data_IF_972285618314
#
_entry.id   IF_972285618314
#
_cell.length_a   1.000
_cell.length_b   1.000
_cell.length_c   1.000
_cell.angle_alpha   90.00
_cell.angle_beta   90.00
_cell.angle_gamma   90.00
#
_symmetry.space_group_name_H-M   'P 1'
#
loop_
_entity.id
_entity.type
_entity.pdbx_description
1 polymer ?
#
# COMPACT_ATOMS: atom_id res chain seq x y z
N UNK A 1 -41.12 -23.19 -22.78
CA UNK A 1 -41.15 -21.99 -22.74
C UNK A 1 -40.36 -21.34 -23.96
N UNK A 2 -40.72 -20.37 -25.05
CA UNK A 2 -39.65 -20.24 -26.38
C UNK A 2 -39.13 -18.47 -25.48
N UNK A 3 -38.07 -18.51 -26.22
CA UNK A 3 -36.96 -17.35 -25.92
C UNK A 3 -37.84 -15.88 -25.51
N UNK A 4 -38.80 -15.30 -26.30
CA UNK A 4 -39.37 -14.11 -26.38
C UNK A 4 -40.36 -14.60 -25.07
N UNK A 5 -41.02 -15.16 -24.90
CA UNK A 5 -41.59 -15.68 -23.53
C UNK A 5 -40.85 -15.16 -22.03
N UNK A 6 -39.78 -15.68 -22.39
CA UNK A 6 -38.44 -16.07 -21.26
C UNK A 6 -38.37 -14.10 -20.84
N UNK A 7 -38.01 -13.91 -21.94
CA UNK A 7 -37.52 -12.06 -22.03
C UNK A 7 -38.59 -11.79 -21.51
N UNK A 8 -39.77 -11.53 -22.01
CA UNK A 8 -41.07 -11.03 -21.61
C UNK A 8 -41.47 -10.99 -19.75
N UNK A 9 -40.99 -12.35 -19.48
CA UNK A 9 -40.95 -12.63 -17.84
C UNK A 9 -40.59 -11.80 -17.67
N UNK A 10 -39.47 -12.12 -17.85
CA UNK A 10 -37.75 -11.43 -17.12
C UNK A 10 -37.88 -9.80 -17.17
N UNK A 11 -38.24 -9.04 -17.92
CA UNK A 11 -38.97 -7.55 -17.84
C UNK A 11 -39.77 -7.13 -17.19
N UNK A 12 -40.67 -8.38 -16.95
CA UNK A 12 -41.47 -8.20 -15.87
C UNK A 12 -41.35 -7.93 -14.41
N UNK A 13 -40.84 -9.20 -14.08
CA UNK A 13 -39.69 -9.43 -12.99
C UNK A 13 -38.92 -7.95 -12.57
N UNK A 14 -38.34 -7.44 -13.01
CA UNK A 14 -37.65 -6.30 -13.05
C UNK A 14 -37.76 -4.90 -13.33
N UNK A 15 -39.27 -4.86 -13.94
CA UNK A 15 -40.01 -3.51 -13.56
C UNK A 15 -40.79 -3.61 -12.24
N UNK A 16 -41.15 -4.90 -11.74
CA UNK A 16 -42.10 -4.82 -10.46
C UNK A 16 -40.12 -4.72 -9.76
N UNK A 17 -39.33 -5.48 -9.24
CA UNK A 17 -37.92 -5.26 -8.60
C UNK A 17 -38.03 -3.43 -8.90
N UNK A 18 -37.72 -2.74 -9.77
CA UNK A 18 -37.24 -1.34 -9.83
C UNK A 18 -38.90 -0.78 -9.13
N UNK A 19 -40.17 -0.63 -9.49
CA UNK A 19 -40.79 -0.19 -8.96
C UNK A 19 -41.59 -0.24 -7.57
N UNK A 20 -40.76 -1.49 -6.76
CA UNK A 20 -40.75 -1.81 -5.54
C UNK A 20 -40.12 -0.61 -4.72
N UNK A 21 -38.80 -1.12 -5.61
CA UNK A 21 -37.50 -0.25 -5.28
C UNK A 21 -37.93 1.61 -4.80
N UNK A 22 -38.84 2.04 -5.92
CA UNK A 22 -39.27 3.43 -5.94
C UNK A 22 -40.27 3.46 -5.31
N UNK A 23 -41.16 2.76 -4.99
CA UNK A 23 -42.13 3.40 -3.74
C UNK A 23 -41.76 3.12 -2.77
N UNK A 24 -40.71 2.05 -2.17
CA UNK A 24 -40.13 1.98 -1.03
C UNK A 24 -38.98 3.18 -0.48
N UNK A 25 -37.84 3.77 -1.74
CA UNK A 25 -37.22 4.81 -1.93
C UNK A 25 -38.34 5.69 -1.01
N UNK A 26 -39.68 6.22 -1.60
CA UNK A 26 -40.27 7.48 -2.06
C UNK A 26 -40.88 7.81 -0.76
N UNK A 27 -41.28 6.50 0.58
CA UNK A 27 -41.78 5.90 1.81
C UNK A 27 -40.57 7.09 2.80
N UNK A 28 -39.14 6.47 2.68
CA UNK A 28 -38.55 6.26 3.26
C UNK A 28 -37.82 8.07 3.08
N UNK A 29 -37.59 8.65 2.12
CA UNK A 29 -37.40 9.83 1.58
C UNK A 29 -35.88 10.00 1.57
N UNK A 30 -35.28 10.97 0.99
CA UNK A 30 -33.69 10.87 1.06
C UNK A 30 -33.12 11.13 2.53
N UNK A 31 -32.40 10.06 2.76
CA UNK A 31 -30.82 10.04 3.39
C UNK A 31 -29.92 11.45 2.66
N UNK A 32 -30.10 12.45 4.01
CA UNK A 32 -28.92 13.25 3.76
C UNK A 32 -29.91 14.35 4.29
N UNK A 33 -30.82 15.13 4.91
CA UNK A 33 -31.02 16.25 5.16
C UNK A 33 -30.90 16.45 5.97
N UNK A 34 -29.47 17.26 6.46
CA UNK A 34 -29.25 17.87 7.82
C UNK A 34 -29.00 19.57 6.89
N UNK A 35 -30.35 20.42 7.88
CA UNK A 35 -30.33 21.85 7.37
C UNK A 35 -29.20 22.40 7.76
N UNK A 36 -28.05 22.90 6.88
CA UNK A 36 -27.49 24.47 7.18
C UNK A 36 -27.00 24.56 5.76
N UNK A 37 -27.42 25.15 4.98
CA UNK A 37 -26.59 26.21 4.37
C UNK A 37 -27.37 27.16 3.58
N UNK A 38 -27.40 28.82 3.81
CA UNK A 38 -28.11 29.84 3.04
C UNK A 38 -27.80 30.27 1.63
N UNK A 39 -28.87 30.27 0.86
CA UNK A 39 -28.45 30.46 -0.54
C UNK A 39 -28.07 31.79 -0.69
N UNK A 40 -27.40 32.12 -2.12
CA UNK A 40 -27.28 33.58 -3.06
C UNK A 40 -26.23 34.40 -2.98
N UNK A 41 -25.54 33.87 -4.77
CA UNK A 41 -25.92 35.12 -5.08
C UNK A 41 -25.27 34.99 -6.44
N UNK A 42 -25.48 35.75 -7.90
CA UNK A 42 -25.35 35.55 -9.22
C UNK A 42 -24.79 36.82 -9.22
N UNK A 43 -23.33 36.95 -9.85
CA UNK A 43 -23.06 37.87 -10.57
C UNK A 43 -22.05 37.75 -11.87
N UNK A 44 -22.85 37.92 -13.01
CA UNK A 44 -22.16 38.43 -14.11
C UNK A 44 -20.96 38.83 -14.71
N UNK A 45 -20.87 38.20 -15.81
CA UNK A 45 -19.86 38.41 -16.88
C UNK A 45 -19.04 39.87 -16.76
N UNK A 46 -18.07 40.10 -16.95
CA UNK A 46 -17.10 41.08 -17.48
C UNK A 46 -15.73 40.45 -17.92
N UNK A 47 -15.46 40.59 -18.91
CA UNK A 47 -14.12 40.61 -19.96
C UNK A 47 -12.79 41.45 -19.79
N UNK A 48 -12.23 40.89 -20.68
CA UNK A 48 -11.15 41.74 -21.51
C UNK A 48 -9.47 40.99 -21.51
N UNK A 49 -9.13 40.69 -22.74
CA UNK A 49 -7.76 40.52 -23.00
C UNK A 49 -6.33 41.23 -22.53
N UNK A 50 -5.34 40.93 -22.00
CA UNK A 50 -3.96 41.74 -22.17
C UNK A 50 -2.95 40.79 -21.93
N UNK A 51 -1.91 40.86 -23.50
CA UNK A 51 -0.39 40.12 -23.41
C UNK A 51 0.24 40.37 -22.41
N UNK A 52 1.22 39.32 -22.76
CA UNK A 52 2.87 39.96 -22.28
C UNK A 52 3.61 38.21 -22.61
N UNK A 53 4.06 38.49 -23.55
CA UNK A 53 5.82 37.81 -23.50
C UNK A 53 7.01 38.03 -22.63
N UNK A 54 7.71 37.00 -22.24
CA UNK A 54 8.69 36.50 -22.21
C UNK A 54 9.71 36.14 -20.88
N UNK A 55 10.53 35.16 -21.29
CA UNK A 55 11.99 34.93 -21.04
C UNK A 55 12.16 34.61 -19.56
N UNK A 56 12.85 33.39 -18.79
CA UNK A 56 13.74 33.65 -17.84
C UNK A 56 14.03 31.84 -17.38
N UNK A 57 15.24 32.00 -17.65
CA UNK A 57 15.99 30.39 -17.89
C UNK A 57 16.32 29.59 -16.35
N UNK A 58 16.36 28.84 -16.22
CA UNK A 58 17.47 27.63 -15.31
C UNK A 58 16.24 27.33 -14.44
N UNK A 59 15.68 26.51 -13.51
CA UNK A 59 15.96 25.73 -12.35
C UNK A 59 15.50 24.27 -12.70
N UNK A 60 16.93 23.02 -12.50
CA UNK A 60 16.12 21.49 -12.12
C UNK A 60 15.74 21.61 -10.78
N UNK A 61 14.36 21.96 -10.72
CA UNK A 61 13.23 21.55 -9.91
C UNK A 61 12.71 19.96 -9.76
N UNK A 62 13.33 18.94 -9.11
CA UNK A 62 12.20 17.74 -8.68
C UNK A 62 11.21 17.91 -8.86
N UNK A 63 10.72 17.00 -9.94
CA UNK A 63 8.91 16.92 -10.17
C UNK A 63 8.15 16.29 -8.68
N UNK A 64 7.89 17.00 -7.78
CA UNK A 64 7.01 17.38 -6.79
C UNK A 64 5.54 17.16 -7.84
N UNK A 65 5.21 16.28 -8.11
CA UNK A 65 3.31 15.43 -8.55
C UNK A 65 2.82 16.79 -7.30
N UNK A 66 2.55 17.71 -7.70
CA UNK A 66 1.02 18.34 -6.97
C UNK A 66 0.25 17.96 -7.02
N UNK A 67 -0.02 17.70 -6.15
CA UNK A 67 -2.12 17.95 -5.74
C UNK A 67 -3.15 16.78 -6.46
N UNK A 68 -3.59 16.54 -5.52
CA UNK A 68 -5.11 16.17 -5.38
C UNK A 68 -6.06 15.66 -6.48
N UNK A 69 -5.68 14.59 -6.56
CA UNK A 69 -6.81 13.78 -7.13
C UNK A 69 -6.88 12.31 -7.20
N UNK A 70 -8.01 11.81 -6.53
CA UNK A 70 -7.85 10.19 -6.51
C UNK A 70 -6.93 9.29 -6.49
N UNK A 71 -5.81 9.42 -6.19
CA UNK A 71 -4.94 8.45 -5.57
C UNK A 71 -5.44 7.13 -4.84
N UNK A 72 -5.97 6.46 -5.11
CA UNK A 72 -5.93 5.34 -4.30
C UNK A 72 -5.01 4.53 -3.53
N UNK A 73 -4.99 4.15 -2.51
CA UNK A 73 -3.91 3.24 -1.60
C UNK A 73 -3.65 2.24 -2.50
N UNK A 74 -2.39 1.95 -2.78
CA UNK A 74 -1.37 1.12 -3.26
C UNK A 74 -2.12 -0.56 -2.97
N UNK A 75 -1.72 -1.24 -4.09
CA UNK A 75 -2.37 -2.65 -3.33
C UNK A 75 -3.36 -3.07 -4.01
N UNK A 76 -4.36 -2.38 -3.50
CA UNK A 76 -5.76 -2.94 -3.61
C UNK A 76 -6.29 -3.60 -4.99
N UNK A 77 -5.67 -3.29 -6.13
CA UNK A 77 -6.10 -3.46 -7.32
C UNK A 77 -4.80 -4.64 -7.37
N UNK A 78 -5.33 -5.84 -8.40
CA UNK A 78 -4.13 -7.05 -8.59
C UNK A 78 -3.91 -6.29 -10.19
N UNK A 79 -4.58 -5.43 -10.98
CA UNK A 79 -4.06 -4.41 -12.07
C UNK A 79 -4.73 -3.02 -12.16
N UNK A 80 -3.40 -2.85 -12.63
CA UNK A 80 -3.75 -0.97 -12.64
C UNK A 80 -2.74 -0.76 -14.19
N UNK A 81 -3.13 0.29 -14.54
CA UNK A 81 -2.26 1.21 -16.12
C UNK A 81 -1.77 0.41 -17.07
N UNK A 82 -2.69 -0.81 -17.32
CA UNK A 82 -2.32 -2.37 -17.95
C UNK A 82 -1.73 -3.21 -17.77
N UNK A 83 -1.04 -3.16 -16.13
CA UNK A 83 -0.12 -3.95 -15.80
C UNK A 83 -0.93 -4.86 -14.59
N UNK A 84 -0.32 -5.97 -14.67
CA UNK A 84 -1.14 -7.17 -13.59
C UNK A 84 -0.42 -7.97 -12.63
N UNK A 85 -0.84 -7.83 -11.50
CA UNK A 85 0.15 -9.42 -10.76
C UNK A 85 -0.33 -10.48 -11.05
N UNK A 86 0.03 -11.39 -12.02
CA UNK A 86 -0.24 -12.94 -12.72
C UNK A 86 0.40 -14.11 -11.49
N UNK A 87 -0.29 -14.49 -10.72
CA UNK A 87 0.31 -15.53 -10.31
C UNK A 87 0.22 -16.95 -10.75
N UNK A 88 1.35 -17.57 -11.33
CA UNK A 88 1.52 -19.12 -11.77
C UNK A 88 0.57 -20.34 -11.27
N UNK A 89 0.16 -19.62 -10.04
CA UNK A 89 -0.69 -20.97 -8.62
C UNK A 89 -1.25 -19.73 -7.80
N UNK A 90 -2.63 -19.83 -7.65
CA UNK A 90 -3.54 -18.73 -6.46
C UNK A 90 -3.19 -19.67 -5.33
N UNK A 91 -2.87 -20.67 -5.38
CA UNK A 91 -2.96 -21.44 -4.01
C UNK A 91 -2.22 -22.17 -3.87
N UNK A 92 -1.30 -22.17 -2.70
CA UNK A 92 -0.01 -23.40 -2.48
C UNK A 92 -0.47 -23.80 -0.67
N UNK A 93 0.90 -25.08 -1.07
CA UNK A 93 0.62 -25.58 0.23
C UNK A 93 1.01 -25.02 1.18
N UNK A 94 0.63 -25.04 3.02
CA UNK A 94 1.83 -24.58 3.74
C UNK A 94 2.99 -25.55 4.25
N UNK A 95 3.77 -24.64 4.60
CA UNK A 95 5.31 -25.09 5.02
C UNK A 95 6.30 -24.03 4.67
N UNK A 96 7.71 -24.23 5.00
CA UNK A 96 8.82 -23.31 4.96
C UNK A 96 9.10 -23.66 3.71
N UNK A 97 9.35 -22.81 2.60
CA UNK A 97 10.26 -22.47 1.28
C UNK A 97 9.46 -22.50 0.05
N UNK A 98 8.14 -22.65 0.53
CA UNK A 98 7.10 -22.72 -0.62
C UNK A 98 7.19 -21.74 -1.96
N UNK A 99 7.92 -22.67 -3.33
CA UNK A 99 7.97 -21.82 -4.32
C UNK A 99 7.05 -21.25 -4.70
N UNK A 100 6.99 -19.66 -4.69
CA UNK A 100 6.04 -18.76 -5.52
C UNK A 100 6.21 -18.71 -6.76
N UNK A 101 5.47 -18.58 -8.12
CA UNK A 101 6.11 -17.93 -9.25
C UNK A 101 4.91 -17.12 -9.57
N UNK A 102 5.57 -15.99 -10.54
CA UNK A 102 4.50 -15.48 -10.65
C UNK A 102 4.86 -14.57 -12.14
N UNK A 103 4.54 -13.67 -12.72
CA UNK A 103 4.69 -12.51 -13.71
C UNK A 103 4.34 -11.24 -13.06
N UNK A 104 4.96 -10.18 -13.85
CA UNK A 104 3.89 -9.14 -13.59
C UNK A 104 3.60 -8.83 -15.02
N UNK A 105 2.23 -8.69 -15.84
CA UNK A 105 1.69 -9.06 -17.46
C UNK A 105 1.59 -7.05 -17.08
N UNK A 106 2.14 -7.06 -18.21
CA UNK A 106 2.32 -5.75 -19.02
C UNK A 106 1.53 -5.51 -20.69
N UNK A 107 1.19 -4.20 -21.37
CA UNK A 107 0.88 -4.12 -22.51
C UNK A 107 0.70 -5.19 -23.59
N UNK A 108 2.31 -4.94 -23.69
CA UNK A 108 3.23 -6.11 -24.49
C UNK A 108 3.81 -7.63 -24.26
N UNK A 109 2.79 -8.02 -23.06
CA UNK A 109 3.14 -9.58 -22.31
C UNK A 109 4.27 -9.18 -20.87
N UNK A 110 4.53 -9.99 -20.78
CA UNK A 110 5.68 -9.98 -19.37
C UNK A 110 6.31 -9.08 -19.73
N UNK A 111 6.20 -8.38 -18.37
CA UNK A 111 7.37 -6.90 -18.13
C UNK A 111 8.80 -7.57 -18.15
N UNK A 112 9.60 -6.98 -19.10
CA UNK A 112 10.84 -7.17 -18.99
C UNK A 112 11.84 -6.42 -18.73
N UNK A 113 11.68 -5.40 -18.83
CA UNK A 113 12.60 -3.74 -18.02
C UNK A 113 11.67 -3.55 -16.85
N UNK A 114 12.68 -2.86 -15.60
CA UNK A 114 11.85 -2.73 -14.51
C UNK A 114 13.88 -1.57 -14.21
N UNK A 115 13.16 -0.46 -13.53
CA UNK A 115 14.18 0.54 -12.90
C UNK A 115 14.51 -0.18 -11.22
N UNK A 116 15.93 -0.01 -11.43
CA UNK A 116 16.11 -0.79 -9.97
C UNK A 116 15.68 0.77 -9.10
N UNK A 117 14.72 0.15 -7.73
CA UNK A 117 15.33 0.94 -6.75
C UNK A 117 15.53 -0.02 -5.44
N UNK A 118 15.87 0.14 -4.63
CA UNK A 118 16.76 -0.11 -2.84
C UNK A 118 17.95 -1.20 -3.87
N UNK A 119 18.26 -1.01 -4.65
CA UNK A 119 19.32 -2.16 -5.31
C UNK A 119 18.52 -3.61 -5.81
N UNK A 120 16.84 -3.54 -5.85
CA UNK A 120 15.89 -4.50 -6.49
C UNK A 120 15.24 -3.86 -7.45
N UNK A 121 15.14 -4.83 -8.68
CA UNK A 121 13.77 -4.71 -9.77
C UNK A 121 12.65 -4.38 -8.54
N UNK A 122 12.68 -5.74 -7.86
CA UNK A 122 10.99 -5.64 -7.70
C UNK A 122 11.17 -6.14 -5.86
N UNK A 123 10.09 -4.93 -5.23
CA UNK A 123 9.79 -5.76 -4.10
C UNK A 123 8.62 -6.37 -3.55
N UNK A 124 9.03 -7.75 -3.00
CA UNK A 124 7.30 -8.61 -2.81
C UNK A 124 7.59 -8.61 -1.25
N UNK A 125 6.07 -8.02 -1.01
CA UNK A 125 5.75 -8.32 0.52
C UNK A 125 4.49 -9.12 0.41
N UNK A 126 4.46 -10.09 1.40
CA UNK A 126 3.56 -11.13 1.22
C UNK A 126 3.19 -11.40 2.89
N UNK A 127 2.06 -10.77 3.22
CA UNK A 127 1.54 -10.91 4.79
C UNK A 127 -0.27 -11.45 4.73
N UNK A 128 -0.39 -11.94 6.26
CA UNK A 128 -1.72 -12.46 6.23
C UNK A 128 -2.33 -11.59 6.55
N UNK A 129 -4.09 -11.70 5.99
CA UNK A 129 -5.31 -11.16 5.71
C UNK A 129 -5.53 -10.76 7.31
N UNK A 130 -4.93 -11.54 8.51
CA UNK A 130 -5.42 -11.02 9.82
C UNK A 130 -3.89 -10.13 10.19
N UNK A 131 -3.23 -9.62 9.00
CA UNK A 131 -1.99 -8.74 9.70
C UNK A 131 -0.90 -9.57 10.67
N UNK A 132 -1.33 -11.26 10.69
CA UNK A 132 -0.28 -11.78 11.14
C UNK A 132 0.88 -12.64 10.58
N UNK A 133 2.00 -12.94 10.30
CA UNK A 133 2.48 -13.19 9.20
C UNK A 133 2.74 -12.21 7.85
N UNK A 134 4.32 -12.05 7.93
CA UNK A 134 4.60 -11.07 6.84
C UNK A 134 6.21 -11.81 6.40
N UNK A 135 6.26 -11.08 5.33
CA UNK A 135 7.67 -11.70 4.48
C UNK A 135 7.87 -10.78 3.44
N UNK A 136 9.14 -9.60 4.02
CA UNK A 136 9.78 -8.84 2.64
C UNK A 136 10.93 -9.57 1.90
N UNK A 137 10.64 -9.89 0.37
CA UNK A 137 11.84 -10.66 -0.12
C UNK A 137 11.72 -9.97 -1.24
N UNK A 138 12.87 -10.34 -2.26
CA UNK A 138 13.21 -10.15 -3.41
C UNK A 138 13.32 -11.43 -3.90
N UNK A 139 12.50 -11.34 -4.85
CA UNK A 139 12.08 -12.92 -6.07
C UNK A 139 13.18 -12.35 -6.91
N UNK A 140 13.71 -13.44 -7.72
CA UNK A 140 14.45 -13.72 -8.69
C UNK A 140 14.07 -13.81 -10.33
N UNK A 141 14.18 -12.94 -11.25
CA UNK A 141 13.42 -13.16 -12.63
C UNK A 141 14.47 -13.81 -13.32
N UNK A 142 13.67 -15.05 -14.29
CA UNK A 142 13.99 -15.58 -15.56
C UNK A 142 13.80 -14.45 -16.74
N UNK A 143 14.32 -14.78 -17.56
CA UNK A 143 14.79 -14.19 -18.97
C UNK A 143 13.50 -13.79 -19.37
N UNK A 144 12.09 -14.68 -19.16
CA UNK A 144 10.92 -15.30 -19.53
C UNK A 144 9.90 -13.97 -18.91
N UNK A 145 10.58 -12.96 -17.79
CA UNK A 145 9.83 -12.61 -16.95
C UNK A 145 9.20 -13.02 -15.36
N UNK A 146 9.44 -14.30 -15.31
CA UNK A 146 8.61 -15.45 -14.53
C UNK A 146 9.71 -14.72 -13.22
N UNK A 147 8.75 -14.38 -12.26
CA UNK A 147 9.86 -14.03 -10.86
C UNK A 147 9.67 -16.04 -10.20
N UNK A 148 10.16 -15.90 -9.10
CA UNK A 148 10.65 -16.93 -8.29
C UNK A 148 11.04 -16.43 -6.53
N UNK A 149 10.59 -16.86 -5.93
CA UNK A 149 10.88 -16.71 -4.41
C UNK A 149 10.44 -18.16 -3.82
N UNK A 150 11.36 -17.75 -2.03
CA UNK A 150 10.48 -19.18 -1.64
C UNK A 150 10.10 -18.28 -0.43
N UNK A 151 8.88 -18.58 -0.17
CA UNK A 151 8.25 -18.13 1.00
C UNK A 151 7.65 -19.25 2.10
N UNK A 152 7.64 -18.46 3.21
CA UNK A 152 7.49 -19.69 4.50
C UNK A 152 5.87 -19.08 4.80
N UNK A 153 5.15 -20.20 4.65
CA UNK A 153 3.68 -20.20 4.66
C UNK A 153 3.00 -20.89 5.60
N UNK A 154 1.83 -20.34 6.40
CA UNK A 154 0.93 -21.04 7.19
C UNK A 154 -0.01 -20.81 6.50
N UNK A 155 -0.88 -21.51 7.09
CA UNK A 155 -2.59 -22.08 6.61
C UNK A 155 -3.87 -20.14 6.82
N UNK A 156 -4.26 -19.89 5.79
CA UNK A 156 -4.69 -18.96 5.76
C UNK A 156 -4.50 -17.89 4.89
N UNK A 157 -5.56 -16.70 4.44
CA UNK A 157 -5.89 -16.02 3.76
C UNK A 157 -4.61 -15.17 3.55
N UNK A 158 -3.19 -15.46 1.99
CA UNK A 158 -2.10 -14.04 2.08
C UNK A 158 -2.40 -13.25 1.01
N UNK A 159 -2.05 -12.27 1.63
CA UNK A 159 -2.28 -10.99 0.52
C UNK A 159 -0.31 -10.83 -0.02
N UNK A 160 -0.59 -10.45 -0.85
CA UNK A 160 0.66 -10.46 -1.71
C UNK A 160 1.04 -8.83 -2.33
N UNK A 161 1.76 -8.36 -2.34
CA UNK A 161 2.23 -6.73 -3.21
C UNK A 161 3.48 -6.89 -3.88
N UNK A 162 3.32 -6.47 -5.00
CA UNK A 162 4.60 -6.15 -5.66
C UNK A 162 5.13 -5.23 -6.00
N UNK A 163 5.61 -4.56 -5.62
CA UNK A 163 5.89 -3.07 -5.31
C UNK A 163 7.48 -2.95 -6.28
N UNK A 164 7.07 -2.17 -7.56
CA UNK A 164 8.22 -2.11 -8.11
C UNK A 164 7.99 -0.47 -9.41
N UNK A 165 9.01 -0.40 -10.12
CA UNK A 165 8.79 0.67 -11.11
C UNK A 165 9.12 0.08 -12.21
N UNK A 166 8.64 0.52 -13.56
CA UNK A 166 8.92 0.54 -14.57
C UNK A 166 8.85 1.75 -15.53
N UNK A 167 9.67 2.05 -16.51
CA UNK A 167 9.50 3.25 -17.59
C UNK A 167 9.57 4.64 -16.51
N UNK A 168 9.65 4.69 -15.41
CA UNK A 168 9.62 5.91 -14.39
C UNK A 168 8.18 6.14 -13.67
N UNK A 169 7.33 4.97 -14.04
CA UNK A 169 6.48 4.84 -13.36
C UNK A 169 6.40 3.72 -12.01
N UNK A 170 6.18 4.41 -10.78
CA UNK A 170 6.24 3.83 -9.86
C UNK A 170 4.76 2.85 -9.57
N UNK A 171 4.87 1.45 -9.61
CA UNK A 171 3.13 0.93 -9.30
C UNK A 171 3.36 -0.26 -8.11
N UNK A 172 2.11 -0.07 -7.26
CA UNK A 172 1.88 -1.16 -5.77
C UNK A 172 0.50 -2.13 -6.48
N UNK A 173 1.38 -3.07 -7.09
CA UNK A 173 -0.09 -4.39 -7.50
C UNK A 173 -0.20 -5.39 -6.27
N UNK A 174 -1.34 -5.80 -5.97
CA UNK A 174 -1.85 -6.76 -5.15
C UNK A 174 -2.33 -7.84 -5.91
N UNK A 175 -2.56 -8.81 -5.21
CA UNK A 175 -3.35 -10.19 -5.33
C UNK A 175 -2.79 -11.29 -4.19
N UNK A 176 -3.88 -12.07 -4.40
CA UNK A 176 -4.90 -13.04 -2.98
C UNK A 176 -3.73 -14.46 -3.25
N UNK A 177 -3.16 -14.98 -2.11
CA UNK A 177 -2.70 -16.18 -2.17
C UNK A 177 -3.60 -16.62 -0.92
N UNK A 178 -4.11 -18.42 -1.30
CA UNK A 178 -5.00 -19.41 -0.53
C UNK A 178 -3.45 -20.15 0.38
N UNK A 179 -3.93 -20.11 1.32
CA UNK A 179 -2.97 -21.70 2.03
C UNK A 179 -4.04 -22.33 2.26
N UNK A 180 -4.29 -23.32 2.30
CA UNK A 180 -5.23 -24.45 2.99
C UNK A 180 -4.70 -25.10 4.37
N UNK A 181 -5.45 -24.94 4.56
CA UNK A 181 -5.71 -25.17 6.70
C UNK A 181 -5.95 -24.94 7.33
N UNK A 182 -5.94 -25.62 8.61
CA UNK A 182 -6.93 -24.83 10.14
C UNK A 182 -6.02 -23.42 9.93
N UNK A 183 -6.99 -22.42 9.74
CA UNK A 183 -7.43 -21.23 9.76
C UNK A 183 -8.16 -20.41 10.64
N UNK A 184 -7.88 -19.78 11.70
CA UNK A 184 -8.27 -18.94 12.79
C UNK A 184 -7.68 -17.58 12.62
N UNK A 185 -7.92 -16.49 12.04
CA UNK A 185 -7.82 -14.91 12.20
C UNK A 185 -7.22 -14.65 13.52
N UNK A 186 -6.31 -14.19 13.72
CA UNK A 186 -6.46 -13.36 14.77
C UNK A 186 -6.87 -11.82 15.07
N UNK A 187 -6.67 -11.22 15.97
CA UNK A 187 -6.97 -10.05 15.81
C UNK A 187 -6.00 -9.14 15.70
N UNK A 188 -6.26 -8.06 15.52
CA UNK A 188 -5.07 -6.80 15.48
C UNK A 188 -4.91 -6.52 16.85
N UNK A 189 -3.09 -6.84 16.85
CA UNK A 189 -2.82 -6.53 18.16
C UNK A 189 -2.64 -4.82 18.39
N UNK A 190 -3.28 -4.54 19.77
CA UNK A 190 -3.67 -3.24 20.45
C UNK A 190 -2.47 -1.97 19.73
N UNK A 191 -2.75 -0.91 19.55
CA UNK A 191 -1.95 0.13 19.46
C UNK A 191 -0.73 0.13 20.99
N UNK A 192 0.41 0.68 19.97
CA UNK A 192 1.97 0.16 20.85
C UNK A 192 2.84 1.03 19.79
N UNK A 193 3.53 1.82 20.06
CA UNK A 193 4.76 2.50 20.17
C UNK A 193 6.10 1.97 20.29
N UNK A 194 5.82 0.80 20.63
CA UNK A 194 7.21 0.00 21.16
C UNK A 194 7.02 -1.66 20.74
N UNK A 195 7.46 -1.64 20.21
CA UNK A 195 8.03 -3.59 19.91
C UNK A 195 9.40 -4.01 20.07
N UNK A 196 9.04 -5.27 20.64
CA UNK A 196 10.42 -5.63 20.92
C UNK A 196 10.76 -7.27 19.81
N UNK A 197 11.81 -7.28 19.89
CA UNK A 197 12.26 -8.83 18.64
C UNK A 197 13.44 -9.05 18.60
N UNK A 198 13.95 -10.27 19.23
CA UNK A 198 15.44 -10.60 19.16
C UNK A 198 16.04 -10.14 20.44
N UNK A 199 15.55 -9.12 21.76
CA UNK A 199 15.92 -9.09 22.42
C UNK A 199 16.58 -7.03 21.72
N UNK A 200 16.10 -6.98 20.90
CA UNK A 200 15.92 -5.42 20.33
C UNK A 200 14.53 -5.00 20.92
N UNK A 201 15.38 -3.86 21.56
CA UNK A 201 13.37 -2.42 21.51
C UNK A 201 13.25 -1.55 20.83
N UNK A 202 12.53 -1.77 19.80
CA UNK A 202 12.12 -0.60 18.77
C UNK A 202 11.00 0.33 18.90
N UNK A 203 11.34 1.67 19.34
CA UNK A 203 10.18 2.61 19.69
C UNK A 203 9.74 3.78 18.06
N UNK A 204 8.83 3.78 18.09
CA UNK A 204 8.27 4.96 17.15
C UNK A 204 8.27 6.16 17.91
N UNK A 205 8.80 7.28 17.28
CA UNK A 205 7.84 8.37 17.55
C UNK A 205 7.39 9.34 16.21
N UNK A 206 6.50 9.86 16.45
CA UNK A 206 5.44 9.97 15.30
C UNK A 206 4.21 10.07 15.68
N UNK A 207 3.24 10.53 14.68
CA UNK A 207 1.92 10.26 14.57
C UNK A 207 1.27 10.43 13.09
N UNK A 208 0.02 10.10 12.78
CA UNK A 208 -0.26 9.98 11.12
C UNK A 208 -1.64 10.49 11.67
N UNK A 209 -1.52 11.70 10.79
CA UNK A 209 -2.83 12.07 9.90
C UNK A 209 -3.17 12.07 8.88
N UNK A 210 -4.84 12.48 8.69
CA UNK A 210 -5.20 11.71 7.67
C UNK A 210 -4.56 13.02 6.29
N UNK A 211 -4.59 12.65 5.18
CA UNK A 211 -3.95 13.47 3.88
C UNK A 211 -2.66 14.70 4.37
N UNK A 212 -2.26 14.31 5.27
CA UNK A 212 -0.65 14.60 5.38
C UNK A 212 0.53 13.80 5.70
N UNK A 213 1.51 14.40 4.81
CA UNK A 213 2.76 13.28 5.32
C UNK A 213 3.21 13.73 7.00
N UNK A 214 3.55 12.59 7.42
CA UNK A 214 3.66 12.64 8.95
C UNK A 214 5.05 11.54 8.65
N UNK A 215 5.89 12.43 9.53
CA UNK A 215 7.65 11.62 9.90
C UNK A 215 7.05 10.48 10.80
N UNK A 216 7.84 9.53 10.50
CA UNK A 216 7.73 8.66 11.51
C UNK A 216 9.16 8.22 12.14
N UNK A 217 10.06 8.54 12.77
CA UNK A 217 10.99 8.18 13.33
C UNK A 217 11.09 6.45 14.30
N UNK A 218 11.74 5.48 13.73
CA UNK A 218 12.14 4.32 14.54
C UNK A 218 13.57 4.44 15.43
N UNK A 219 13.45 4.70 16.54
CA UNK A 219 14.67 4.12 17.16
C UNK A 219 15.09 2.57 17.63
N UNK A 220 16.03 2.19 16.96
CA UNK A 220 16.64 0.95 17.79
C UNK A 220 17.38 1.16 18.98
N UNK A 221 17.16 0.06 19.99
CA UNK A 221 18.17 0.01 20.99
C UNK A 221 18.21 -1.60 21.04
N UNK A 222 19.23 -2.10 22.02
CA UNK A 222 19.43 -3.74 22.28
C UNK A 222 20.15 -3.47 24.00
N UNK A 223 19.37 -3.94 24.87
CA UNK A 223 19.41 -4.06 26.40
C UNK A 223 19.75 -2.58 26.90
N UNK A 224 18.86 -1.68 26.23
CA UNK A 224 18.98 0.00 26.81
C UNK A 224 20.24 0.61 25.82
N UNK A 225 20.98 -0.20 25.21
CA UNK A 225 22.38 1.21 24.56
C UNK A 225 21.75 1.12 22.89
N UNK A 226 21.51 2.12 22.46
CA UNK A 226 21.31 2.43 21.25
C UNK A 226 21.91 2.06 20.06
N UNK A 227 21.50 1.24 19.32
CA UNK A 227 22.06 0.71 18.00
C UNK A 227 22.84 1.63 16.87
N UNK A 228 23.69 2.10 17.11
CA UNK A 228 24.51 2.98 16.36
C UNK A 228 25.44 2.83 14.33
N UNK A 229 24.94 0.97 14.51
CA UNK A 229 25.84 0.36 13.73
C UNK A 229 25.09 -0.52 12.66
N UNK A 230 23.67 -0.04 12.31
CA UNK A 230 23.04 -0.35 11.05
C UNK A 230 23.39 -0.88 10.22
N UNK A 231 23.69 -2.10 9.67
CA UNK A 231 24.19 -2.66 8.56
C UNK A 231 23.01 -2.26 7.88
N UNK A 232 23.76 -1.68 6.30
CA UNK A 232 22.65 -1.41 4.98
C UNK A 232 21.90 -2.51 4.44
N UNK A 233 20.81 -2.83 4.52
CA UNK A 233 19.96 -3.68 3.95
C UNK A 233 18.85 -3.09 2.44
N UNK A 234 19.15 -3.58 1.33
CA UNK A 234 18.65 -3.09 0.32
C UNK A 234 19.03 -1.83 0.12
N UNK A 235 19.81 -1.40 -0.10
CA UNK A 235 20.43 0.21 -0.23
C UNK A 235 19.58 1.40 1.00
N UNK A 236 19.01 0.94 2.06
CA UNK A 236 19.06 1.24 3.43
C UNK A 236 19.05 0.83 4.54
N UNK A 237 19.00 1.99 5.84
CA UNK A 237 19.25 1.06 7.21
C UNK A 237 18.18 0.55 7.86
N UNK A 238 17.24 0.88 7.30
CA UNK A 238 15.47 0.04 7.41
C UNK A 238 14.78 0.01 6.38
N UNK A 239 13.44 -0.45 6.49
CA UNK A 239 12.98 -0.69 5.46
C UNK A 239 11.52 -0.41 6.51
N UNK A 240 10.29 0.52 6.24
CA UNK A 240 8.84 0.77 6.55
C UNK A 240 7.80 -0.11 6.13
N UNK A 241 6.71 -1.11 6.19
CA UNK A 241 5.58 -1.35 5.27
C UNK A 241 4.58 -0.77 6.06
N UNK A 242 3.81 -0.01 5.71
CA UNK A 242 2.41 0.32 6.73
C UNK A 242 1.59 -0.07 5.92
N UNK A 243 0.34 -1.02 6.27
CA UNK A 243 -0.64 -1.74 5.84
C UNK A 243 -1.96 -1.18 6.58
N UNK A 244 -3.25 -0.53 5.93
CA UNK A 244 -4.44 -0.37 6.62
C UNK A 244 -5.06 -2.07 7.29
N UNK A 245 -5.47 -1.62 8.25
CA UNK A 245 -6.56 -3.08 9.32
C UNK A 245 -7.86 -2.79 8.01
N UNK A 246 -7.76 -4.42 8.09
CA UNK A 246 -9.02 -4.51 6.96
C UNK A 246 -8.79 -4.81 5.77
N UNK A 247 -8.25 -3.92 4.72
CA UNK A 247 -8.26 -4.44 3.34
C UNK A 247 -7.03 -3.54 3.18
N UNK A 248 -5.89 -4.01 3.77
CA UNK A 248 -4.60 -3.95 3.64
C UNK A 248 -4.36 -3.11 2.75
N UNK A 249 -4.06 -1.74 2.50
CA UNK A 249 -4.34 -0.68 1.65
C UNK A 249 -3.21 -0.53 2.18
N UNK A 250 -1.44 -0.86 1.18
CA UNK A 250 -0.15 -0.07 0.95
C UNK A 250 -0.08 1.37 0.96
N UNK A 251 0.35 1.51 2.56
CA UNK A 251 1.12 2.66 2.28
C UNK A 251 2.36 3.29 2.05
N UNK A 252 2.60 4.58 0.65
CA UNK A 252 3.65 4.83 0.32
C UNK A 252 4.36 5.28 1.33
N UNK A 253 5.98 4.99 1.87
CA UNK A 253 6.67 4.70 2.52
C UNK A 253 8.08 5.30 1.64
N UNK A 254 9.00 6.03 2.52
CA UNK A 254 10.15 6.36 1.69
C UNK A 254 11.16 6.77 3.04
N UNK A 255 12.41 6.28 3.14
CA UNK A 255 13.67 6.33 4.12
C UNK A 255 13.71 8.44 3.72
N UNK A 256 14.49 9.01 4.92
CA UNK A 256 15.28 9.89 4.80
C UNK A 256 16.40 9.47 5.16
N UNK A 257 16.81 9.81 3.71
CA UNK A 257 18.29 9.85 3.29
C UNK A 257 18.55 8.10 3.06
N UNK A 258 19.96 7.75 2.87
CA UNK A 258 20.45 6.67 2.12
C UNK A 258 22.00 6.45 2.66
N UNK A 259 22.22 5.05 2.96
CA UNK A 259 23.47 4.77 3.20
C UNK A 259 24.65 5.31 2.56
N UNK A 260 25.91 5.78 2.93
CA UNK A 260 27.02 6.00 2.12
C UNK A 260 26.57 8.09 1.59
N UNK A 261 25.84 8.25 1.86
CA UNK A 261 25.33 9.81 1.28
C UNK A 261 26.69 10.97 2.20
N UNK A 262 26.85 10.61 3.37
CA UNK A 262 27.93 11.33 4.30
C UNK A 262 27.36 12.19 5.44
N UNK A 263 25.85 11.93 5.27
CA UNK A 263 25.63 12.52 6.34
C UNK A 263 24.51 11.62 6.86
N UNK A 264 23.67 10.21 6.56
CA UNK A 264 22.71 9.73 7.26
C UNK A 264 24.01 9.03 8.12
N UNK A 265 23.37 8.73 9.26
CA UNK A 265 24.27 8.03 9.99
C UNK A 265 23.11 6.50 10.01
N UNK A 266 24.37 5.57 10.30
CA UNK A 266 23.72 4.35 10.90
C UNK A 266 23.04 3.56 11.98
N UNK A 267 22.06 4.85 12.20
CA UNK A 267 21.14 4.36 13.35
C UNK A 267 21.46 5.76 14.73
N UNK A 268 20.94 5.10 15.53
CA UNK A 268 19.95 4.80 16.23
C UNK A 268 18.57 4.99 15.48
N UNK A 269 18.19 5.86 15.15
CA UNK A 269 17.41 6.59 14.36
C UNK A 269 16.91 6.47 13.05
N UNK A 270 16.07 5.86 12.59
CA UNK A 270 15.61 5.54 10.74
C UNK A 270 14.68 6.35 10.74
N UNK A 271 14.69 7.04 9.98
CA UNK A 271 13.10 8.16 9.97
C UNK A 271 12.46 7.41 8.85
N UNK A 272 11.10 7.68 8.20
CA UNK A 272 10.16 7.88 7.33
C UNK A 272 9.43 8.72 6.91
N UNK A 273 8.98 9.09 6.03
CA UNK A 273 7.63 9.71 5.49
C UNK A 273 6.94 8.97 4.92
N UNK A 274 5.49 9.19 5.58
CA UNK A 274 3.81 8.24 5.12
C UNK A 274 2.71 9.44 4.99
N UNK A 275 1.55 9.14 4.42
CA UNK A 275 0.59 9.19 4.13
C UNK A 275 -0.49 8.54 4.10
N UNK A 276 -1.31 8.26 5.20
CA UNK A 276 -2.14 8.13 6.13
C UNK A 276 -3.53 8.59 4.68
N UNK A 277 -4.34 7.53 3.93
CA UNK A 277 -5.00 8.31 2.86
C UNK A 277 -6.33 8.34 3.82
N UNK A 278 -6.98 7.69 5.19
CA UNK A 278 -7.88 7.80 5.46
C UNK A 278 -7.98 7.29 7.40
N UNK A 279 -8.38 7.60 8.38
CA UNK A 279 -8.77 7.19 9.28
C UNK A 279 -8.89 5.95 9.61
N UNK A 280 -7.89 5.11 10.55
CA UNK A 280 -8.11 3.32 10.64
C UNK A 280 -6.76 3.49 11.61
N UNK A 281 -6.94 2.04 12.07
CA UNK A 281 -5.89 1.52 12.20
C UNK A 281 -4.62 0.82 11.07
N UNK A 282 -3.51 0.95 11.51
CA UNK A 282 -2.47 0.39 10.82
C UNK A 282 -1.47 -0.50 11.35
N UNK A 283 -0.99 -1.43 10.47
CA UNK A 283 -0.19 -2.53 11.40
C UNK A 283 1.38 -1.71 10.24
N UNK A 284 2.35 -1.60 11.06
CA UNK A 284 3.51 -1.43 10.47
C UNK A 284 4.63 -2.32 10.73
N UNK A 285 5.19 -2.71 9.73
CA UNK A 285 6.02 -3.97 9.63
C UNK A 285 7.70 -3.18 9.24
N UNK A 286 8.70 -3.11 10.69
CA UNK A 286 9.65 -2.37 10.32
C UNK A 286 10.85 -3.21 10.53
N UNK A 287 11.80 -3.39 9.41
CA UNK A 287 12.37 -4.34 9.11
C UNK A 287 14.06 -3.77 9.34
N UNK A 288 15.10 -3.89 10.16
CA UNK A 288 16.41 -3.71 10.00
C UNK A 288 17.57 -4.31 10.68
N UNK A 289 18.34 -4.32 9.55
CA UNK A 289 19.76 -5.25 9.86
C UNK A 289 20.97 -5.01 11.17
N UNK A 290 21.44 -5.51 11.87
CA UNK A 290 22.16 -5.88 12.87
C UNK A 290 22.78 -7.29 13.37
N UNK A 291 24.09 -7.07 13.10
CA UNK A 291 24.64 -8.49 13.62
C UNK A 291 24.40 -9.47 12.05
N UNK A 292 24.58 -8.85 10.95
CA UNK A 292 23.88 -9.69 9.82
C UNK A 292 22.65 -10.64 9.75
N UNK A 293 21.72 -9.91 10.32
CA UNK A 293 20.71 -10.72 10.50
C UNK A 293 19.09 -9.58 10.43
N UNK A 294 18.47 -9.71 9.64
CA UNK A 294 17.26 -9.10 9.00
C UNK A 294 16.29 -9.37 10.17
N UNK A 295 15.69 -8.40 10.84
CA UNK A 295 14.71 -7.96 11.95
C UNK A 295 13.25 -7.23 11.44
N UNK A 296 12.15 -8.16 11.64
CA UNK A 296 10.90 -7.08 11.52
C UNK A 296 10.25 -6.85 13.05
N UNK A 297 10.53 -5.25 13.66
CA UNK A 297 9.59 -4.91 14.31
C UNK A 297 7.99 -4.29 14.09
N UNK A 298 7.36 -4.67 14.72
CA UNK A 298 5.71 -4.71 14.52
C UNK A 298 4.92 -3.92 15.40
N UNK A 299 4.33 -3.14 14.56
CA UNK A 299 3.72 -2.02 15.59
C UNK A 299 2.00 -1.80 15.32
N UNK A 300 1.50 -1.31 15.89
CA UNK A 300 -0.33 -1.09 15.73
C UNK A 300 -0.50 -0.12 16.37
N UNK A 301 -0.41 1.57 15.33
CA UNK A 301 -0.85 2.74 15.45
C UNK A 301 -2.26 3.13 14.78
N UNK A 302 -2.91 4.27 14.79
CA UNK A 302 -4.18 4.58 14.49
C UNK A 302 -3.53 6.19 13.56
N UNK A 303 -4.01 6.29 12.37
CA UNK A 303 -4.20 7.40 11.64
C UNK A 303 -5.91 7.82 12.12
N UNK A 304 -5.54 9.21 12.57
CA UNK A 304 -6.55 10.53 12.90
C UNK A 304 -7.11 11.25 11.82
N UNK A 305 -8.26 11.49 12.29
CA UNK A 305 -8.75 12.86 10.67
C UNK A 305 -8.26 14.15 11.52
N UNK A 306 -7.01 14.89 10.46
CA UNK A 306 -6.68 15.83 10.71
C UNK A 306 -7.91 16.87 11.61
N UNK A 307 -7.89 17.50 12.25
CA UNK A 307 -8.70 18.47 13.32
C UNK A 307 -9.14 19.79 12.43
#
# INVERSE_FOLDING_TARGET
MNAPAKLGVYALCLAGAFGLAAAVGGVVGPIGDDDTAPAAAESEESGMAGHGDEAGEEEEGHTESAEGADHLPGGLMSSENGYTFALVADTLPAGPAQPLQFTIDGPDGPVTEYDVEHEQELHLIAVRRDLTGYQHVHPVRADDGTWSVPLDLTSGEWKLFADFSTEGEALTLGTDLSVPGDYQPAALPPASTTAQVDGYTVTLDGHMDTGVESKLTLSVSRDGVPVTDLEPYLGAYGHLVALRDGDLAYLHVHPEGEPGDGVTPSGPDVSFFATAASAADYRLFFDFEHDGVVRTAEFTIAAEDHP
#
